data_IF_948540660940
#
_entry.id   IF_948540660940
#
_cell.length_a   1.000
_cell.length_b   1.000
_cell.length_c   1.000
_cell.angle_alpha   90.00
_cell.angle_beta   90.00
_cell.angle_gamma   90.00
#
_symmetry.space_group_name_H-M   'P 1'
#
loop_
_entity.id
_entity.type
_entity.pdbx_description
1 polymer ?
#
# COMPACT_ATOMS: atom_id res chain seq x y z
N UNK A 1 3.62 -9.76 9.44
CA UNK A 1 4.53 -8.79 8.35
C UNK A 1 3.76 -7.37 9.10
N UNK A 2 4.27 -6.36 8.52
CA UNK A 2 4.16 -5.06 9.13
C UNK A 2 3.79 -3.86 7.52
N UNK A 3 2.78 -3.36 7.77
CA UNK A 3 2.80 -2.58 6.81
C UNK A 3 2.55 -1.12 6.81
N UNK A 4 3.61 -0.12 7.23
CA UNK A 4 3.98 1.01 7.31
C UNK A 4 3.85 2.63 6.61
N UNK A 5 3.17 3.04 6.51
CA UNK A 5 2.05 4.10 6.32
C UNK A 5 1.06 3.37 5.19
N UNK A 6 -0.16 2.67 6.16
CA UNK A 6 -0.83 1.43 5.38
C UNK A 6 -1.45 2.30 4.30
N UNK A 7 -1.80 3.29 4.18
CA UNK A 7 -2.93 4.06 3.60
C UNK A 7 -2.15 4.56 2.42
N UNK A 8 -1.12 4.75 2.10
CA UNK A 8 0.03 4.86 0.81
C UNK A 8 0.10 3.45 0.63
N UNK A 9 0.70 2.53 1.26
CA UNK A 9 1.26 1.28 0.81
C UNK A 9 0.25 0.68 0.19
N UNK A 10 -0.46 0.01 0.64
CA UNK A 10 -1.98 -0.55 0.14
C UNK A 10 -2.34 0.04 -1.24
N UNK A 11 -2.85 0.85 -1.57
CA UNK A 11 -3.16 1.03 -3.07
C UNK A 11 -1.42 1.28 -4.14
N UNK A 12 -0.58 1.74 -3.36
CA UNK A 12 0.89 1.28 -4.35
C UNK A 12 1.21 -0.09 -4.51
N UNK A 13 0.50 -1.16 -3.58
CA UNK A 13 1.37 -2.47 -3.61
C UNK A 13 -0.06 -3.05 -4.65
N UNK A 14 -1.18 -2.19 -4.78
CA UNK A 14 -2.21 -2.06 -6.40
C UNK A 14 -2.10 -1.96 -7.40
N UNK A 15 -1.44 -0.97 -7.36
CA UNK A 15 -0.98 -0.24 -8.57
C UNK A 15 0.23 -1.24 -9.60
N UNK A 16 1.01 -1.89 -8.79
CA UNK A 16 2.36 -2.39 -8.89
C UNK A 16 2.27 -3.05 -10.68
N UNK A 17 1.30 -4.11 -10.26
CA UNK A 17 1.10 -4.98 -11.32
C UNK A 17 0.90 -3.87 -13.08
N UNK A 18 -0.16 -2.93 -12.48
CA UNK A 18 -0.33 -2.45 -13.45
C UNK A 18 0.52 -1.57 -14.25
N UNK A 19 1.09 -0.81 -13.63
CA UNK A 19 2.34 0.08 -14.16
C UNK A 19 3.83 -0.67 -14.27
N UNK A 20 3.73 -1.92 -13.87
CA UNK A 20 4.97 -3.06 -14.20
C UNK A 20 4.02 -2.91 -16.42
N UNK A 21 3.19 -3.74 -16.32
CA UNK A 21 2.12 -4.41 -17.31
C UNK A 21 2.84 -3.52 -18.51
N UNK A 22 2.31 -2.33 -17.67
CA UNK A 22 2.07 -0.95 -18.66
C UNK A 22 3.41 -0.77 -19.46
N UNK A 23 4.61 -1.07 -18.66
CA UNK A 23 5.75 -0.47 -18.94
C UNK A 23 6.41 -1.84 -19.81
N UNK A 24 5.92 -3.26 -20.05
CA UNK A 24 6.52 -4.16 -20.19
C UNK A 24 5.73 -4.38 -21.88
N UNK A 25 4.47 -3.66 -22.48
CA UNK A 25 3.47 -3.54 -23.17
C UNK A 25 4.63 -2.97 -24.37
N UNK A 26 5.05 -1.92 -23.96
CA UNK A 26 5.88 -0.66 -25.18
C UNK A 26 7.16 -1.71 -25.16
N UNK A 27 7.76 -2.22 -24.36
CA UNK A 27 9.04 -3.09 -25.05
C UNK A 27 8.83 -4.63 -25.36
N UNK A 28 8.07 -5.27 -25.31
CA UNK A 28 7.71 -6.14 -25.69
C UNK A 28 6.61 -6.19 -27.51
N UNK A 29 5.99 -5.12 -27.45
CA UNK A 29 5.20 -4.15 -28.61
C UNK A 29 6.22 -3.79 -29.94
N UNK A 30 7.94 -3.30 -29.44
CA UNK A 30 8.72 -2.46 -30.45
C UNK A 30 9.92 -3.96 -30.16
N UNK A 31 9.43 -5.07 -29.67
CA UNK A 31 10.88 -6.47 -30.29
C UNK A 31 11.47 -6.41 -29.32
N UNK A 32 11.72 -5.61 -28.32
CA UNK A 32 13.00 -5.21 -27.57
C UNK A 32 12.77 -6.63 -26.52
N UNK A 33 11.47 -7.39 -26.06
CA UNK A 33 11.56 -8.59 -24.99
C UNK A 33 10.83 -9.31 -25.27
N UNK A 34 10.71 -10.50 -25.00
CA UNK A 34 10.11 -11.60 -25.28
C UNK A 34 8.47 -11.66 -24.48
N UNK A 35 7.33 -12.17 -25.46
CA UNK A 35 6.41 -12.19 -24.56
C UNK A 35 6.63 -12.68 -23.05
N UNK A 36 7.21 -13.78 -23.05
CA UNK A 36 7.71 -14.70 -21.63
C UNK A 36 8.29 -13.30 -20.40
N UNK A 37 8.59 -12.04 -20.72
CA UNK A 37 9.06 -10.94 -19.82
C UNK A 37 7.23 -10.50 -19.06
N UNK A 38 6.66 -10.86 -19.87
CA UNK A 38 5.56 -10.92 -18.97
C UNK A 38 5.22 -11.69 -17.89
N UNK A 39 5.75 -12.90 -17.54
CA UNK A 39 5.83 -13.52 -16.42
C UNK A 39 6.88 -13.22 -14.98
N UNK A 40 7.73 -12.44 -15.25
CA UNK A 40 8.14 -11.99 -14.31
C UNK A 40 7.78 -10.58 -13.89
N UNK A 41 7.24 -10.28 -13.14
CA UNK A 41 6.39 -8.93 -12.86
C UNK A 41 5.61 -8.85 -11.09
N UNK A 42 5.75 -8.22 -10.73
CA UNK A 42 4.85 -8.05 -9.65
C UNK A 42 3.87 -8.89 -9.26
N UNK A 43 3.54 -9.63 -8.33
CA UNK A 43 2.09 -9.83 -7.62
C UNK A 43 1.14 -9.04 -7.91
N UNK A 44 -0.49 -9.53 -8.18
CA UNK A 44 -1.71 -9.05 -8.33
C UNK A 44 -1.73 -8.92 -6.56
N UNK A 45 -2.85 -7.86 -6.37
CA UNK A 45 -2.91 -7.84 -5.03
C UNK A 45 -3.81 -8.82 -4.06
N UNK A 46 -4.68 -9.08 -5.28
CA UNK A 46 -5.10 -10.38 -4.56
C UNK A 46 -4.26 -12.17 -4.12
N UNK A 47 -3.17 -11.51 -5.00
CA UNK A 47 -2.13 -13.17 -4.51
C UNK A 47 -1.36 -12.53 -3.84
N UNK A 48 -0.95 -10.89 -3.13
CA UNK A 48 -0.51 -10.18 -1.97
C UNK A 48 -1.24 -10.55 -1.25
N UNK A 49 -3.02 -10.84 -1.04
CA UNK A 49 -3.57 -11.19 0.55
C UNK A 49 -3.25 -12.07 1.04
N UNK A 50 -3.10 -13.74 0.00
CA UNK A 50 -3.04 -14.93 0.44
C UNK A 50 -1.73 -14.94 1.08
N UNK A 51 -0.54 -13.77 1.31
CA UNK A 51 0.63 -14.18 2.58
C UNK A 51 0.14 -13.21 3.51
N UNK A 52 -0.64 -12.50 3.53
CA UNK A 52 -1.49 -11.29 4.67
C UNK A 52 -2.19 -12.30 5.66
N UNK A 53 -1.96 -13.30 5.92
CA UNK A 53 -2.53 -14.33 6.92
C UNK A 53 -2.27 -13.44 8.24
N UNK A 54 -1.32 -12.96 8.98
CA UNK A 54 -0.56 -12.18 10.09
C UNK A 54 -0.18 -10.70 9.02
N UNK A 55 -0.81 -9.88 9.30
CA UNK A 55 -0.06 -8.42 9.17
C UNK A 55 -1.07 -7.29 10.36
N UNK A 56 -0.05 -6.08 10.38
CA UNK A 56 -0.13 -5.00 11.40
C UNK A 56 -0.30 -3.81 10.58
N UNK A 57 -1.59 -3.74 10.24
CA UNK A 57 -1.32 -1.77 9.48
C UNK A 57 -0.34 -0.99 10.25
N UNK A 58 0.19 0.16 10.14
CA UNK A 58 0.59 1.38 10.98
C UNK A 58 0.34 2.31 9.98
N UNK A 59 -0.59 3.26 10.58
CA UNK A 59 -1.18 4.71 10.07
C UNK A 59 -1.31 5.39 10.90
N UNK A 60 -1.56 6.47 10.94
CA UNK A 60 -2.26 7.73 11.50
C UNK A 60 -3.51 7.95 10.92
N UNK A 61 -3.69 7.65 9.87
CA UNK A 61 -4.89 7.97 9.07
C UNK A 61 -4.93 6.63 7.87
N UNK A 62 -5.51 5.42 8.67
CA UNK A 62 -5.69 4.25 8.23
C UNK A 62 -6.97 4.25 6.97
N UNK A 63 -6.98 4.16 5.66
CA UNK A 63 -7.95 3.93 4.77
C UNK A 63 -8.85 2.72 4.81
N UNK A 64 -10.14 3.07 4.03
CA UNK A 64 -11.07 2.28 4.11
C UNK A 64 -10.92 0.38 4.09
N UNK A 65 -9.86 -0.09 3.44
CA UNK A 65 -9.77 -1.50 3.14
C UNK A 65 -8.91 -2.26 4.64
N UNK A 66 -7.73 -0.79 4.95
CA UNK A 66 -7.29 -1.43 6.82
C UNK A 66 -8.22 -1.90 7.73
N UNK A 67 -9.58 -0.56 7.86
CA UNK A 67 -10.56 -0.25 8.80
C UNK A 67 -11.41 -1.60 8.27
N UNK A 68 -11.95 -2.11 7.10
CA UNK A 68 -12.65 -3.07 7.00
C UNK A 68 -11.76 -4.78 7.06
N UNK A 69 -10.56 -4.77 6.80
CA UNK A 69 -10.21 -5.81 7.16
C UNK A 69 -9.67 -6.31 8.62
N UNK A 70 -9.60 -5.68 9.33
CA UNK A 70 -9.04 -5.56 10.84
C UNK A 70 -10.16 -5.81 11.10
N UNK A 71 -9.92 -6.92 12.16
CA UNK A 71 -10.55 -7.32 13.68
C UNK A 71 -10.46 -6.65 14.43
N UNK A 72 -9.51 -5.77 15.17
CA UNK A 72 -9.26 -4.94 16.08
C UNK A 72 -8.06 -3.91 15.73
N UNK A 73 -8.88 -2.36 15.56
CA UNK A 73 -8.01 -1.73 16.28
C UNK A 73 -7.40 -1.17 17.22
N UNK A 74 -6.28 -0.49 17.48
CA UNK A 74 -5.38 -0.54 18.36
C UNK A 74 -4.90 1.63 18.21
N UNK A 75 -5.33 1.82 19.07
CA UNK A 75 -4.69 3.66 18.81
C UNK A 75 -3.62 3.86 20.36
N UNK A 76 -3.17 4.71 19.59
CA UNK A 76 -1.00 5.03 20.23
C UNK A 76 -1.33 6.78 19.88
N UNK A 77 -2.12 7.54 20.88
CA UNK A 77 -2.41 9.10 20.55
C UNK A 77 -1.00 9.51 21.22
N UNK A 78 -0.71 8.82 22.85
CA UNK A 78 0.20 9.43 23.55
C UNK A 78 1.60 9.62 23.16
N UNK A 79 2.32 10.75 23.39
CA UNK A 79 3.71 10.79 22.45
C UNK A 79 4.56 10.56 23.73
N UNK A 80 5.47 9.49 23.60
CA UNK A 80 6.45 9.72 24.98
C UNK A 80 6.73 10.98 24.94
N UNK A 81 7.12 11.85 24.78
CA UNK A 81 7.51 13.23 25.05
C UNK A 81 6.85 14.40 25.43
N UNK A 82 5.49 13.87 25.98
CA UNK A 82 4.05 14.90 26.00
C UNK A 82 3.50 16.06 25.42
N UNK A 83 4.47 15.97 24.01
CA UNK A 83 4.09 16.59 23.28
C UNK A 83 2.64 16.56 22.69
N UNK A 84 2.06 17.79 22.40
CA UNK A 84 0.65 17.96 22.08
C UNK A 84 0.22 17.78 20.71
N UNK A 85 -0.76 17.90 20.18
CA UNK A 85 -1.66 18.69 19.05
C UNK A 85 -1.23 19.49 18.64
N UNK A 86 -0.76 20.20 17.57
CA UNK A 86 -1.27 21.42 17.11
C UNK A 86 -2.27 22.15 17.03
N UNK A 87 -2.59 23.49 17.52
CA UNK A 87 -4.34 24.37 17.64
C UNK A 87 -4.21 24.51 16.08
N UNK A 88 -5.25 24.21 15.39
CA UNK A 88 -5.37 24.42 14.53
C UNK A 88 -6.33 25.86 14.02
N UNK A 89 -5.77 26.57 13.26
CA UNK A 89 -6.54 28.38 13.36
C UNK A 89 -6.75 28.29 11.80
N UNK A 90 -8.12 28.23 11.50
CA UNK A 90 -8.43 29.22 10.17
C UNK A 90 -8.75 30.59 9.48
N UNK A 91 -7.83 30.72 8.89
CA UNK A 91 -8.20 32.37 8.22
C UNK A 91 -8.72 32.16 6.91
N UNK A 92 -9.30 33.80 7.01
CA UNK A 92 -10.34 33.76 5.92
C UNK A 92 -9.78 34.03 4.86
#
# INVERSE_FOLDING_TARGET
MFVDESHVTIPQLRGMFAGDKSRKDSLVEYGFRLPSAYDNRPLYFKEIENYMEKVIFVSATPAKYELERSEQTVEQIIRPTGLVDPEIILKP
#
